data_IF_879484393465
#
_entry.id   IF_879484393465
#
_cell.length_a   1.000
_cell.length_b   1.000
_cell.length_c   1.000
_cell.angle_alpha   90.00
_cell.angle_beta   90.00
_cell.angle_gamma   90.00
#
_symmetry.space_group_name_H-M   'P 1'
#
loop_
_entity.id
_entity.type
_entity.pdbx_description
1 polymer ?
#
# COMPACT_ATOMS: atom_id res chain seq x y z
N UNK A 1 -8.33 3.21 16.27
CA UNK A 1 -8.34 4.07 15.49
C UNK A 1 -7.27 4.73 15.25
N UNK A 2 -6.46 5.08 17.01
CA UNK A 2 -4.86 5.42 16.56
C UNK A 2 -4.22 4.87 15.69
N UNK A 3 -3.55 4.08 15.71
CA UNK A 3 -3.37 3.12 14.55
C UNK A 3 -3.34 3.26 12.90
N UNK A 4 -4.68 3.22 12.42
CA UNK A 4 -4.69 3.97 11.54
C UNK A 4 -4.87 5.58 11.33
N UNK A 5 -5.29 6.06 12.28
CA UNK A 5 -4.01 7.58 12.07
C UNK A 5 -2.98 8.01 11.63
N UNK A 6 -2.24 7.30 12.40
CA UNK A 6 -1.00 7.55 12.25
C UNK A 6 -0.62 6.79 10.61
N UNK A 7 -1.17 5.70 10.47
CA UNK A 7 -1.03 4.77 9.00
C UNK A 7 -1.47 5.89 8.35
N UNK A 8 -2.38 6.54 8.13
CA UNK A 8 -2.94 7.27 7.15
C UNK A 8 -2.07 8.82 6.89
N UNK A 9 -1.64 9.33 8.11
CA UNK A 9 -0.75 10.42 8.28
C UNK A 9 -0.08 10.25 7.50
N UNK A 10 1.03 8.91 7.80
CA UNK A 10 2.40 8.52 7.34
C UNK A 10 2.03 8.58 5.71
N UNK A 11 1.24 7.59 5.46
CA UNK A 11 0.48 7.83 3.74
C UNK A 11 0.87 9.26 3.15
N UNK A 12 0.02 9.79 3.81
CA UNK A 12 -0.28 10.80 3.49
C UNK A 12 1.07 12.23 3.39
N UNK A 13 1.98 11.74 4.34
CA UNK A 13 3.28 12.49 4.38
C UNK A 13 4.33 12.33 3.30
N UNK A 14 4.80 10.97 3.43
CA UNK A 14 5.72 10.47 3.04
C UNK A 14 5.61 9.41 1.92
N UNK A 15 4.64 9.13 1.34
CA UNK A 15 4.20 8.35 0.06
C UNK A 15 4.26 8.93 -1.04
N UNK A 16 5.17 8.44 -2.24
CA UNK A 16 5.81 8.93 -3.25
C UNK A 16 4.46 9.34 -3.83
N UNK A 17 3.93 8.37 -3.99
CA UNK A 17 2.58 8.32 -5.09
C UNK A 17 1.32 9.28 -4.79
N UNK A 18 1.32 9.71 -3.49
CA UNK A 18 0.58 10.60 -2.79
C UNK A 18 1.24 12.01 -2.80
N UNK A 19 2.18 12.67 -2.20
CA UNK A 19 3.34 13.61 -2.37
C UNK A 19 3.35 13.83 -4.18
N UNK A 20 3.56 13.45 -4.54
CA UNK A 20 3.51 13.85 -6.63
C UNK A 20 2.13 14.21 -7.15
N UNK A 21 0.90 13.77 -6.32
CA UNK A 21 -0.57 14.40 -6.65
C UNK A 21 -0.53 15.87 -6.48
N UNK A 22 0.28 15.98 -4.73
CA UNK A 22 -0.15 17.56 -4.54
C UNK A 22 0.71 18.23 -5.23
N UNK A 23 2.24 18.25 -5.35
CA UNK A 23 2.89 18.66 -6.32
C UNK A 23 2.56 19.56 -7.88
N UNK A 24 1.32 17.93 -8.18
CA UNK A 24 0.79 18.78 -9.89
C UNK A 24 -0.23 19.45 -9.44
N UNK A 25 -0.71 20.05 -8.25
CA UNK A 25 -2.03 21.05 -8.21
C UNK A 25 -1.56 22.53 -8.21
N UNK A 26 -2.41 23.74 -8.77
CA UNK A 26 -2.24 24.95 -8.68
C UNK A 26 -1.73 25.46 -7.91
N UNK A 27 -1.93 25.52 -6.45
CA UNK A 27 -1.60 26.20 -5.48
C UNK A 27 -2.21 25.25 -4.02
N UNK A 28 -1.47 25.17 -3.26
CA UNK A 28 -1.58 24.97 -1.93
C UNK A 28 -2.26 24.94 -1.11
N UNK A 29 -3.72 25.76 -1.30
CA UNK A 29 -5.55 25.82 -1.22
C UNK A 29 -5.89 24.22 -1.90
N UNK A 30 -6.01 23.89 -3.03
CA UNK A 30 -6.26 23.17 -3.90
C UNK A 30 -5.57 21.62 -3.14
N UNK A 31 -4.28 21.49 -3.17
CA UNK A 31 -3.59 20.61 -2.48
C UNK A 31 -4.26 19.67 -1.32
N UNK A 32 -4.28 21.27 -0.14
CA UNK A 32 -5.30 20.41 1.13
C UNK A 32 -6.42 20.16 0.73
N UNK A 33 -7.38 20.79 -0.13
CA UNK A 33 -9.04 20.27 -0.31
C UNK A 33 -8.58 19.06 -1.19
N UNK A 34 -8.07 18.74 -1.78
CA UNK A 34 -7.89 17.15 -2.53
C UNK A 34 -7.52 16.12 -1.35
N UNK A 35 -6.33 16.41 -0.30
CA UNK A 35 -6.44 16.12 0.80
C UNK A 35 -7.31 15.66 1.58
N UNK A 36 -7.96 16.43 1.91
CA UNK A 36 -9.19 16.43 2.85
C UNK A 36 -10.65 16.03 2.11
N UNK A 37 -10.64 15.58 0.83
CA UNK A 37 -11.65 15.29 -0.61
C UNK A 37 -10.88 13.35 -0.43
N UNK A 38 -9.68 13.29 -0.75
CA UNK A 38 -9.54 11.78 -0.47
C UNK A 38 -9.97 11.10 1.16
N UNK A 39 -9.63 12.05 2.15
CA UNK A 39 -9.80 11.79 3.50
C UNK A 39 -11.22 11.28 3.82
N UNK A 40 -12.23 12.67 3.25
CA UNK A 40 -13.77 11.96 3.55
C UNK A 40 -14.16 11.20 2.48
N UNK A 41 -13.81 10.79 1.29
CA UNK A 41 -13.93 9.83 1.07
C UNK A 41 -13.82 8.06 0.78
N UNK A 42 -12.36 7.90 1.77
CA UNK A 42 -11.79 7.29 2.31
C UNK A 42 -13.00 6.18 3.37
N UNK A 43 -13.36 7.13 4.07
CA UNK A 43 -14.44 6.68 5.05
C UNK A 43 -15.69 5.82 4.60
N UNK A 44 -16.29 6.76 3.79
CA UNK A 44 -17.60 6.14 3.19
C UNK A 44 -17.58 4.61 2.66
N UNK A 45 -15.86 4.62 1.86
CA UNK A 45 -15.07 3.74 0.70
C UNK A 45 -15.22 2.16 1.98
N UNK A 46 -14.73 2.71 3.33
CA UNK A 46 -14.20 1.43 3.94
C UNK A 46 -15.69 0.69 4.63
N UNK A 47 -16.78 2.11 4.68
CA UNK A 47 -17.81 1.40 5.46
C UNK A 47 -18.74 0.53 4.63
N UNK A 48 -18.67 1.08 3.46
CA UNK A 48 -19.53 0.25 2.16
C UNK A 48 -18.43 -1.27 2.04
N UNK A 49 -17.16 -1.62 2.06
CA UNK A 49 -16.54 -2.59 1.93
C UNK A 49 -17.05 -3.72 2.99
N UNK A 50 -17.17 -3.45 4.14
CA UNK A 50 -17.59 -3.90 5.57
C UNK A 50 -18.68 -4.22 5.69
N UNK A 51 -19.64 -3.28 5.12
CA UNK A 51 -20.78 -3.50 5.08
C UNK A 51 -21.28 -4.87 3.90
N UNK A 52 -20.59 -4.96 2.91
CA UNK A 52 -20.97 -5.74 1.80
C UNK A 52 -20.19 -7.17 2.37
N UNK A 53 -19.41 -7.42 2.93
CA UNK A 53 -18.74 -8.26 3.94
C UNK A 53 -19.51 -8.99 4.71
N UNK A 54 -20.31 -8.28 5.71
CA UNK A 54 -21.83 -8.88 6.34
C UNK A 54 -22.62 -9.02 5.84
N UNK A 55 -23.13 -8.89 4.60
CA UNK A 55 -23.86 -8.89 3.99
C UNK A 55 -23.18 -10.15 3.40
N UNK A 56 -22.61 -10.56 2.76
CA UNK A 56 -21.86 -11.60 2.31
C UNK A 56 -21.99 -12.91 3.21
N UNK A 57 -21.67 -12.84 4.61
CA UNK A 57 -21.25 -13.30 5.72
C UNK A 57 -22.80 -13.81 6.46
N UNK A 58 -24.06 -12.93 6.00
CA UNK A 58 -25.30 -12.97 6.52
C UNK A 58 -25.66 -14.34 5.57
N UNK A 59 -25.51 -13.99 3.94
CA UNK A 59 -26.09 -14.45 2.98
C UNK A 59 -25.86 -15.87 2.44
N UNK A 60 -24.46 -16.46 3.10
CA UNK A 60 -24.12 -17.32 2.71
C UNK A 60 -24.18 -18.44 4.37
N UNK A 61 -24.36 -17.91 5.10
CA UNK A 61 -25.15 -18.75 6.77
C UNK A 61 -26.04 -19.16 6.45
N UNK A 62 -27.41 -18.50 5.69
CA UNK A 62 -28.59 -18.67 5.41
C UNK A 62 -28.37 -19.57 3.97
N UNK A 63 -27.83 -19.68 3.03
CA UNK A 63 -27.34 -20.29 2.20
C UNK A 63 -26.38 -21.34 1.81
N UNK A 64 -25.80 -22.17 3.13
CA UNK A 64 -24.57 -23.22 3.18
C UNK A 64 -24.23 -23.93 2.07
N UNK A 65 -25.44 -24.17 1.74
CA UNK A 65 -25.26 -25.18 0.41
C UNK A 65 -24.41 -24.65 -0.83
N UNK A 66 -24.64 -23.39 -0.90
CA UNK A 66 -23.90 -22.83 -2.28
C UNK A 66 -22.37 -22.70 -1.87
N UNK A 67 -22.19 -22.31 -1.06
CA UNK A 67 -20.66 -22.24 -1.15
C UNK A 67 -19.76 -23.28 -0.92
N UNK A 68 -18.46 -23.49 -1.57
CA UNK A 68 -17.94 -24.85 -1.20
C UNK A 68 -16.98 -24.67 0.55
N UNK A 69 -17.06 -26.06 1.25
CA UNK A 69 -16.31 -26.42 1.98
C UNK A 69 -14.78 -25.80 2.10
N UNK A 70 -14.08 -24.90 2.76
CA UNK A 70 -12.89 -24.78 2.29
C UNK A 70 -12.62 -23.48 2.07
N UNK A 71 -13.68 -23.02 1.07
CA UNK A 71 -13.47 -21.68 0.78
C UNK A 71 -12.66 -20.49 1.62
N UNK A 72 -11.70 -19.98 1.41
CA UNK A 72 -11.15 -19.05 1.71
C UNK A 72 -11.80 -17.38 1.96
N UNK A 73 -11.23 -17.30 3.15
CA UNK A 73 -12.26 -15.66 3.10
C UNK A 73 -11.73 -14.85 1.90
N UNK A 74 -10.82 -14.45 1.23
CA UNK A 74 -10.34 -13.97 -0.17
C UNK A 74 -11.48 -14.19 -1.35
N UNK A 75 -11.77 -15.18 -1.26
CA UNK A 75 -12.57 -15.71 -2.40
C UNK A 75 -14.22 -15.96 -2.58
N UNK A 76 -14.74 -15.46 -1.41
CA UNK A 76 -16.24 -15.16 -1.25
C UNK A 76 -16.98 -14.30 -1.98
N UNK A 77 -16.09 -13.68 -2.41
CA UNK A 77 -16.68 -11.92 -2.47
C UNK A 77 -16.70 -12.39 -4.22
N UNK A 78 -15.60 -12.85 -4.69
CA UNK A 78 -15.30 -13.01 -6.00
C UNK A 78 -16.75 -14.46 -6.53
N UNK A 79 -16.22 -15.40 -5.90
CA UNK A 79 -17.13 -16.57 -5.90
C UNK A 79 -18.83 -16.06 -5.88
N UNK A 80 -19.17 -14.87 -4.96
CA UNK A 80 -20.85 -14.54 -5.23
C UNK A 80 -21.18 -13.46 -6.28
N UNK A 81 -20.29 -12.78 -7.32
CA UNK A 81 -19.75 -12.12 -7.75
C UNK A 81 -20.27 -13.21 -9.45
N UNK A 82 -19.72 -13.95 -9.03
CA UNK A 82 -19.59 -15.05 -10.67
C UNK A 82 -20.65 -15.84 -10.76
N UNK A 83 -21.53 -16.45 -9.50
CA UNK A 83 -22.34 -17.01 -9.06
C UNK A 83 -23.64 -16.84 -8.59
N UNK A 84 -23.82 -15.45 -8.04
CA UNK A 84 -25.34 -15.34 -7.64
C UNK A 84 -25.81 -13.96 -7.95
N UNK A 85 -24.76 -13.04 -8.95
CA UNK A 85 -25.15 -11.68 -9.49
C UNK A 85 -25.81 -12.17 -10.80
N UNK A 86 -26.87 -11.16 -11.34
CA UNK A 86 -27.30 -11.43 -12.42
C UNK A 86 -26.89 -10.87 -13.73
N UNK A 87 -26.52 -11.56 -14.96
CA UNK A 87 -25.74 -11.25 -16.00
C UNK A 87 -25.67 -9.75 -16.25
N UNK A 88 -24.71 -9.44 -16.79
CA UNK A 88 -24.26 -7.86 -17.18
C UNK A 88 -24.04 -6.87 -15.39
N UNK A 89 -24.90 -7.15 -14.57
CA UNK A 89 -24.11 -6.89 -13.59
C UNK A 89 -22.89 -7.20 -12.84
N UNK A 90 -22.68 -8.20 -13.05
CA UNK A 90 -21.11 -9.27 -12.83
C UNK A 90 -20.04 -8.46 -13.59
N UNK A 91 -20.51 -7.96 -15.48
CA UNK A 91 -19.33 -7.62 -16.09
C UNK A 91 -19.02 -6.06 -15.30
N UNK A 92 -20.15 -5.09 -15.18
CA UNK A 92 -19.96 -3.98 -14.54
C UNK A 92 -18.90 -3.87 -12.84
N UNK A 93 -19.00 -4.77 -12.42
CA UNK A 93 -18.58 -5.28 -11.13
C UNK A 93 -16.72 -5.78 -11.32
N UNK A 94 -16.30 -6.60 -12.08
CA UNK A 94 -15.63 -7.13 -12.10
C UNK A 94 -14.51 -6.25 -13.39
N UNK A 95 -14.95 -5.22 -13.90
CA UNK A 95 -14.53 -3.78 -14.89
C UNK A 95 -14.17 -3.09 -13.63
N UNK A 96 -14.72 -2.72 -12.76
CA UNK A 96 -14.82 -1.86 -11.65
C UNK A 96 -13.60 -2.30 -10.53
N UNK A 97 -13.48 -3.38 -10.23
CA UNK A 97 -12.89 -4.07 -9.53
C UNK A 97 -11.11 -4.07 -10.07
N UNK A 98 -11.22 -4.28 -11.35
CA UNK A 98 -10.06 -4.12 -12.27
C UNK A 98 -9.30 -2.77 -12.76
N UNK A 99 -10.17 -2.20 -12.71
CA UNK A 99 -9.89 -0.33 -12.71
C UNK A 99 -9.50 -0.16 -11.90
N UNK A 100 -9.81 -0.57 -10.13
CA UNK A 100 -9.30 0.07 -9.38
C UNK A 100 -8.05 -0.62 -8.53
N UNK A 101 -7.83 -2.03 -9.28
CA UNK A 101 -6.57 -2.37 -9.03
C UNK A 101 -5.58 -1.91 -9.95
N UNK A 102 -5.63 -1.53 -11.40
CA UNK A 102 -4.80 -1.23 -12.12
C UNK A 102 -4.67 0.61 -11.73
N UNK A 103 -5.63 1.14 -11.28
CA UNK A 103 -5.49 2.21 -10.85
C UNK A 103 -4.27 2.84 -9.47
N UNK A 104 -4.25 1.49 -8.35
CA UNK A 104 -3.49 1.54 -7.74
C UNK A 104 -1.90 1.45 -8.07
N UNK A 105 -2.08 0.05 -9.09
CA UNK A 105 -0.98 -0.19 -9.90
C UNK A 105 -0.45 0.30 -10.46
N UNK A 106 -0.77 1.30 -11.16
CA UNK A 106 -0.22 2.64 -12.24
C UNK A 106 0.33 3.78 -11.24
N UNK A 107 -0.20 3.93 -10.37
CA UNK A 107 0.46 4.93 -8.92
C UNK A 107 1.88 4.13 -8.48
N UNK A 108 1.72 3.01 -7.91
CA UNK A 108 2.99 2.49 -7.83
C UNK A 108 4.20 2.63 -8.33
N UNK A 109 3.84 2.12 -9.84
CA UNK A 109 4.81 1.94 -10.56
C UNK A 109 5.56 3.37 -10.93
N UNK A 110 4.56 4.09 -11.14
CA UNK A 110 4.87 5.56 -11.35
C UNK A 110 5.89 6.29 -10.36
N UNK A 111 5.40 5.71 -9.15
CA UNK A 111 6.67 6.20 -7.63
C UNK A 111 7.30 5.75 -7.92
N UNK A 112 8.13 4.34 -8.30
CA UNK A 112 8.85 3.77 -7.80
C UNK A 112 9.67 4.49 -9.36
N UNK A 113 9.36 4.00 -10.15
CA UNK A 113 10.42 4.88 -11.43
C UNK A 113 10.62 6.17 -11.01
N UNK A 114 9.98 7.44 -10.75
CA UNK A 114 10.27 8.35 -10.15
C UNK A 114 11.42 8.57 -9.23
N UNK A 115 10.91 7.53 -8.09
CA UNK A 115 12.34 7.78 -7.39
C UNK A 115 13.67 7.29 -7.87
N UNK A 116 13.65 6.46 -8.53
CA UNK A 116 14.94 5.55 -9.04
C UNK A 116 15.48 6.28 -10.38
N UNK A 117 14.72 7.75 -10.83
CA UNK A 117 15.18 8.65 -11.90
C UNK A 117 15.84 9.55 -11.29
N UNK A 118 15.02 10.01 -10.04
CA UNK A 118 15.63 11.43 -9.97
C UNK A 118 16.68 11.34 -8.76
N UNK A 119 16.19 10.41 -7.75
CA UNK A 119 16.97 9.86 -6.54
C UNK A 119 18.44 9.04 -7.05
N UNK A 120 18.53 8.25 -7.81
CA UNK A 120 19.30 7.37 -7.90
C UNK A 120 20.05 7.48 -9.34
N UNK A 121 19.25 7.76 -10.79
CA UNK A 121 19.85 8.02 -11.69
C UNK A 121 20.62 9.38 -11.96
N UNK A 122 20.14 10.53 -11.65
CA UNK A 122 19.95 11.90 -11.59
C UNK A 122 20.50 12.37 -10.52
N UNK A 123 20.58 11.81 -9.47
CA UNK A 123 21.76 12.03 -8.64
C UNK A 123 22.96 11.44 -8.35
N UNK A 124 22.90 10.29 -8.22
CA UNK A 124 24.17 9.13 -8.40
C UNK A 124 24.85 8.54 -9.41
N UNK A 125 24.68 8.82 -10.57
CA UNK A 125 24.82 7.67 -11.55
C UNK A 125 24.74 7.44 -12.92
N UNK A 126 23.82 8.76 -13.52
CA UNK A 126 23.32 9.45 -15.08
C UNK A 126 23.72 10.98 -15.16
N UNK A 127 24.26 11.27 -14.58
CA UNK A 127 24.35 13.09 -14.47
C UNK A 127 24.50 13.82 -15.44
N UNK A 128 23.45 14.55 -15.94
CA UNK A 128 23.43 15.80 -16.69
C UNK A 128 23.11 15.00 -18.14
N UNK A 129 22.19 13.34 -17.88
CA UNK A 129 22.07 12.87 -19.26
C UNK A 129 20.38 13.85 -20.61
N UNK A 130 20.40 13.38 -21.17
CA UNK A 130 19.69 13.78 -21.83
C UNK A 130 18.25 13.64 -21.40
N UNK A 131 16.72 14.01 -21.33
CA UNK A 131 15.84 13.63 -21.09
C UNK A 131 14.62 12.54 -21.72
N UNK A 132 15.42 12.35 -22.75
CA UNK A 132 15.49 11.07 -23.33
C UNK A 132 15.75 9.80 -23.00
N UNK A 133 16.51 10.26 -22.55
CA UNK A 133 17.85 8.74 -21.68
C UNK A 133 16.76 8.63 -20.42
N UNK A 134 16.52 9.75 -19.99
CA UNK A 134 15.80 9.74 -18.42
C UNK A 134 13.94 8.43 -18.82
N UNK A 135 13.52 9.00 -19.91
CA UNK A 135 12.40 8.69 -20.09
C UNK A 135 12.47 6.92 -20.75
N UNK A 136 13.49 6.45 -21.09
CA UNK A 136 14.11 5.11 -21.66
C UNK A 136 14.34 4.09 -20.16
N UNK A 137 15.11 4.99 -19.29
CA UNK A 137 15.02 4.37 -18.18
C UNK A 137 14.09 4.18 -17.59
N UNK A 138 12.83 5.23 -17.37
CA UNK A 138 12.12 5.13 -16.65
C UNK A 138 11.01 3.93 -16.92
N UNK A 139 10.87 3.91 -18.16
CA UNK A 139 10.47 2.61 -18.87
C UNK A 139 10.76 1.62 -18.30
N UNK A 140 11.92 1.52 -18.47
CA UNK A 140 13.01 -0.16 -18.32
C UNK A 140 12.26 0.10 -16.70
N UNK A 141 12.54 0.86 -16.10
CA UNK A 141 12.32 0.55 -14.48
C UNK A 141 10.89 0.17 -14.34
N UNK A 142 9.81 0.77 -14.90
CA UNK A 142 8.62 0.04 -14.96
C UNK A 142 8.31 -1.43 -15.13
N UNK A 143 8.89 -1.85 -16.56
CA UNK A 143 8.42 -3.21 -17.31
C UNK A 143 9.01 -4.05 -15.60
N UNK A 144 10.65 -3.53 -15.10
CA UNK A 144 11.16 -4.70 -14.24
C UNK A 144 10.24 -4.64 -13.34
N UNK A 145 9.73 -3.45 -12.48
CA UNK A 145 9.19 -3.49 -11.42
C UNK A 145 7.59 -4.61 -11.28
N UNK A 146 7.15 -4.16 -12.60
CA UNK A 146 6.26 -5.12 -12.96
C UNK A 146 6.21 -6.46 -13.60
N UNK A 147 7.35 -6.71 -13.48
CA UNK A 147 7.75 -8.10 -13.64
C UNK A 147 7.61 -8.53 -12.54
N UNK A 148 8.50 -8.22 -11.34
CA UNK A 148 8.68 -8.28 -10.08
C UNK A 148 7.20 -8.54 -8.99
N UNK A 149 6.14 -7.50 -9.67
CA UNK A 149 5.26 -7.71 -9.00
C UNK A 149 4.40 -8.95 -9.17
N UNK A 150 4.71 -9.57 -10.25
CA UNK A 150 3.93 -10.50 -11.10
C UNK A 150 4.43 -11.67 -10.13
N UNK A 151 5.88 -11.78 -10.25
CA UNK A 151 6.91 -12.97 -9.65
C UNK A 151 6.10 -13.11 -7.95
N UNK A 152 6.17 -11.63 -7.25
CA UNK A 152 5.80 -11.54 -5.84
C UNK A 152 3.99 -12.17 -5.84
N UNK A 153 3.26 -11.80 -6.81
CA UNK A 153 1.62 -12.45 -7.19
C UNK A 153 1.69 -13.99 -7.24
N UNK A 154 2.74 -14.32 -7.98
CA UNK A 154 3.02 -16.20 -7.88
C UNK A 154 3.00 -16.62 -6.80
N UNK A 155 4.36 -16.00 -5.96
CA UNK A 155 5.11 -16.52 -4.62
C UNK A 155 3.51 -16.47 -3.92
N UNK A 156 2.88 -15.76 -4.06
CA UNK A 156 1.70 -15.24 -2.95
C UNK A 156 0.50 -16.20 -3.06
N UNK A 157 0.50 -16.99 -4.08
CA UNK A 157 -0.48 -17.74 -4.47
C UNK A 157 -0.18 -19.12 -3.69
N UNK A 158 0.94 -19.58 -4.43
CA UNK A 158 1.71 -20.39 -3.51
C UNK A 158 2.22 -20.84 -1.58
N UNK A 159 2.16 -19.78 -1.11
CA UNK A 159 1.98 -19.61 0.24
C UNK A 159 0.79 -19.72 1.08
N UNK A 160 0.79 -20.67 1.95
CA UNK A 160 -0.75 -21.16 2.80
C UNK A 160 -0.70 -19.79 3.46
N UNK A 161 -1.54 -18.81 3.14
CA UNK A 161 -2.19 -17.19 4.59
C UNK A 161 -3.76 -17.84 4.48
N UNK A 162 -3.85 -17.12 5.46
CA UNK A 162 -5.41 -17.17 6.05
C UNK A 162 -6.45 -16.07 5.37
N UNK A 163 -5.65 -14.34 5.15
CA UNK A 163 -5.99 -13.80 4.13
C UNK A 163 -4.84 -12.87 3.77
N UNK A 164 -5.08 -12.33 2.28
CA UNK A 164 -4.22 -11.14 1.51
C UNK A 164 -4.29 -10.21 2.54
N UNK A 165 -5.26 -9.82 3.40
CA UNK A 165 -5.27 -8.39 4.19
C UNK A 165 -4.18 -8.66 5.01
N UNK A 166 -3.73 -10.09 5.82
CA UNK A 166 -2.76 -9.99 7.11
C UNK A 166 -1.58 -10.20 6.40
N UNK A 167 -1.26 -10.44 5.01
CA UNK A 167 -0.10 -10.53 4.45
C UNK A 167 0.47 -9.08 4.44
N UNK A 168 -0.17 -8.38 3.98
CA UNK A 168 -0.51 -6.60 3.55
C UNK A 168 -0.40 -6.50 5.22
N UNK A 169 -1.26 -6.25 6.41
CA UNK A 169 -0.60 -5.59 7.39
C UNK A 169 0.60 -5.98 8.20
N UNK A 170 0.76 -7.77 7.86
CA UNK A 170 2.69 -7.64 8.40
C UNK A 170 3.90 -6.81 7.66
N UNK A 171 3.70 -6.48 6.20
CA UNK A 171 4.67 -6.08 5.50
C UNK A 171 4.30 -4.47 5.49
N UNK A 172 3.22 -3.80 5.75
CA UNK A 172 2.87 -2.38 6.30
C UNK A 172 3.08 -1.96 7.66
N UNK A 173 3.07 -2.71 8.44
CA UNK A 173 3.89 -2.93 9.76
C UNK A 173 5.55 -2.96 10.04
N UNK A 174 6.00 -3.79 9.13
CA UNK A 174 7.39 -3.38 9.45
C UNK A 174 8.16 -2.48 8.76
N UNK A 175 7.25 -1.82 7.06
CA UNK A 175 7.99 -1.26 6.39
C UNK A 175 7.34 0.37 6.64
N UNK A 176 6.35 0.30 6.80
CA UNK A 176 5.46 1.48 6.71
C UNK A 176 5.53 2.09 8.56
N UNK A 177 5.22 1.17 9.37
CA UNK A 177 6.33 1.96 11.07
C UNK A 177 7.04 2.72 10.71
N UNK A 178 8.82 1.96 10.07
CA UNK A 178 9.72 2.71 9.99
C UNK A 178 9.56 4.05 8.99
N UNK A 179 8.92 3.92 8.28
CA UNK A 179 9.25 5.34 6.75
C UNK A 179 8.60 6.47 7.79
N UNK A 180 6.97 6.01 8.32
CA UNK A 180 6.32 7.00 8.97
C UNK A 180 7.18 7.47 10.33
N UNK A 181 7.69 7.21 11.13
CA UNK A 181 8.39 7.32 12.20
C UNK A 181 9.70 8.24 11.92
N UNK A 182 10.62 8.10 10.70
CA UNK A 182 11.72 8.98 10.08
C UNK A 182 11.05 10.17 9.76
N UNK A 183 9.72 10.43 8.64
CA UNK A 183 9.26 11.12 8.31
C UNK A 183 8.71 12.15 9.46
N UNK A 184 7.88 11.93 10.86
CA UNK A 184 8.02 12.24 11.97
C UNK A 184 8.88 13.29 12.58
N UNK A 185 10.06 12.09 12.78
CA UNK A 185 11.33 12.86 13.20
C UNK A 185 11.60 13.97 12.24
N UNK A 186 12.21 13.77 11.05
CA UNK A 186 12.34 14.63 10.12
C UNK A 186 11.45 16.18 10.80
N UNK A 187 10.35 15.87 10.60
CA UNK A 187 9.47 16.95 10.56
C UNK A 187 9.16 17.82 12.30
N UNK A 188 9.62 17.05 13.20
CA UNK A 188 9.03 17.47 14.65
C UNK A 188 10.18 17.08 15.53
N UNK A 189 11.40 16.75 15.03
CA UNK A 189 12.40 16.73 15.64
C UNK A 189 13.27 18.28 15.71
N UNK A 190 14.43 18.51 16.54
CA UNK A 190 14.84 19.34 16.51
C UNK A 190 15.98 19.47 14.97
N UNK A 191 15.93 20.61 14.40
CA UNK A 191 17.02 20.44 13.19
C UNK A 191 18.08 20.02 13.45
N UNK A 192 18.27 19.04 13.07
CA UNK A 192 19.73 18.15 13.25
C UNK A 192 20.06 17.62 11.80
N UNK A 193 21.56 18.23 12.21
CA UNK A 193 22.57 17.61 10.74
C UNK A 193 22.47 16.42 10.09
N UNK A 194 22.93 16.49 8.83
CA UNK A 194 22.99 15.05 7.84
C UNK A 194 23.21 13.89 8.68
N UNK A 195 23.94 14.25 9.21
CA UNK A 195 24.29 12.53 10.30
C UNK A 195 23.07 11.82 11.14
N UNK A 196 22.68 13.01 11.84
CA UNK A 196 21.18 12.44 13.00
C UNK A 196 20.18 11.82 12.39
N UNK A 197 19.87 12.02 10.75
CA UNK A 197 18.97 11.38 9.97
C UNK A 197 19.19 9.85 9.61
N UNK A 198 20.40 9.86 9.11
CA UNK A 198 21.77 8.90 9.08
C UNK A 198 21.41 7.58 10.08
N UNK A 199 21.56 8.13 11.39
CA UNK A 199 22.18 7.33 12.52
C UNK A 199 20.63 6.75 12.98
N UNK A 200 19.19 7.29 12.34
CA UNK A 200 18.02 7.21 13.08
C UNK A 200 17.68 5.68 11.71
N UNK A 201 17.75 5.94 10.61
CA UNK A 201 17.57 4.83 9.65
C UNK A 201 17.86 3.48 10.20
N UNK A 202 19.23 3.73 10.70
CA UNK A 202 20.14 2.59 11.11
C UNK A 202 19.97 1.89 12.81
N UNK A 203 19.80 3.21 12.99
CA UNK A 203 19.06 2.78 14.59
C UNK A 203 17.47 1.83 14.92
N UNK A 204 16.72 2.04 13.56
CA UNK A 204 15.05 1.66 14.21
C UNK A 204 15.66 0.20 13.37
N UNK A 205 16.55 -0.80 12.39
CA UNK A 205 16.85 -1.81 12.43
C UNK A 205 17.60 -2.83 13.37
N UNK A 206 18.00 -2.34 14.51
CA UNK A 206 18.30 -2.96 15.56
C UNK A 206 17.23 -3.17 16.91
N UNK A 207 16.18 -2.67 17.08
CA UNK A 207 15.26 -2.85 17.85
C UNK A 207 14.54 -4.14 17.76
N UNK A 208 13.96 -4.91 16.49
CA UNK A 208 13.62 -6.35 16.43
C UNK A 208 14.60 -7.50 16.95
N UNK A 209 15.28 -7.33 16.87
CA UNK A 209 16.68 -8.01 17.48
C UNK A 209 17.15 -8.29 19.04
N UNK A 210 16.90 -7.09 19.49
CA UNK A 210 17.17 -6.92 21.20
C UNK A 210 16.07 -7.28 22.63
N UNK A 211 14.80 -7.90 21.59
CA UNK A 211 14.01 -8.52 22.57
C UNK A 211 14.37 -10.33 22.99
N UNK A 212 15.38 -9.62 23.99
CA UNK A 212 16.12 -11.02 24.61
C UNK A 212 14.47 -11.57 25.74
N UNK A 213 14.53 -12.69 25.72
CA UNK A 213 13.49 -13.48 26.33
C UNK A 213 12.84 -13.39 27.86
N UNK A 214 12.05 -13.20 28.35
CA UNK A 214 12.52 -13.03 30.10
C UNK A 214 12.89 -13.75 30.56
N UNK A 215 13.44 -13.42 31.95
CA UNK A 215 14.46 -14.73 32.66
C UNK A 215 13.23 -15.43 33.30
N UNK A 216 13.30 -16.12 33.58
CA UNK A 216 12.80 -17.08 34.13
C UNK A 216 12.72 -16.96 36.08
N UNK A 217 11.41 -16.71 36.08
CA UNK A 217 11.24 -16.61 37.63
C UNK A 217 11.63 -17.50 38.47
N UNK A 218 12.77 -17.61 39.52
CA UNK A 218 13.55 -18.84 40.12
C UNK A 218 12.80 -18.21 41.29
N UNK A 219 11.36 -19.18 41.36
CA UNK A 219 11.15 -19.56 43.22
C UNK A 219 9.71 -20.41 43.62
#
# INVERSE_FOLDING_TARGET
MLYGLVHYTGRMAGYQDTVQRYLCTSSLKEARRAIALSAVLSVPTWGLFYFVGTCLYVFYKHHESSLPEGTEADAVFPHFILHEMPTGFTGVVIAGVLAAAMSSMDSSLNSVSAVVVTDICKRCWLRGCSDRTYLVVARVVNALTAAVMIGVAIMLVLVSKESINDAYNAMVGVLGGASTALFLLALLGPRRTHLGNVSAIFGARATPLLEEPPPCLTR
#
